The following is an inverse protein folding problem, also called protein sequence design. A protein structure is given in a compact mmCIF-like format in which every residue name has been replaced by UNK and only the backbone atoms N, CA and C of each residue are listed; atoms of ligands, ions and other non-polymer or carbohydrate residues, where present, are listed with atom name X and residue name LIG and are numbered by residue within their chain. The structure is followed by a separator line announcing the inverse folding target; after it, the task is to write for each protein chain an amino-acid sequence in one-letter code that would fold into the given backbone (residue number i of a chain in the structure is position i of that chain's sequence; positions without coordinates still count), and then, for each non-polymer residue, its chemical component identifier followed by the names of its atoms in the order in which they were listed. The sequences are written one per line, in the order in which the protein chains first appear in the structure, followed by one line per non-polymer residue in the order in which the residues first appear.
data_IF_957099939150
#
_entry.id   IF_957099939150
#
_cell.length_a   1.000
_cell.length_b   1.000
_cell.length_c   1.000
_cell.angle_alpha   90.00
_cell.angle_beta   90.00
_cell.angle_gamma   90.00
#
_symmetry.space_group_name_H-M   'P 1'
#
loop_
_entity.id
_entity.type
_entity.pdbx_description
1 polymer ?
#
# COMPACT_ATOMS: atom_id res chain seq x y z
N UNK A 1 7.84 30.70 2.58
CA UNK A 1 8.51 29.80 1.70
C UNK A 1 9.78 29.22 1.92
N UNK A 2 10.12 28.07 1.49
CA UNK A 2 11.11 27.31 1.50
C UNK A 2 11.33 26.97 0.12
N UNK A 3 12.54 25.64 0.87
CA UNK A 3 12.75 24.76 -1.04
C UNK A 3 13.61 23.33 -0.35
N UNK A 4 13.65 22.63 -1.08
CA UNK A 4 14.76 21.30 -1.54
C UNK A 4 14.54 20.91 -2.92
N UNK A 5 15.17 19.95 -2.98
CA UNK A 5 15.72 19.19 -3.86
C UNK A 5 15.08 17.96 -4.50
N UNK A 6 14.48 17.38 -3.11
CA UNK A 6 13.76 16.39 -3.17
C UNK A 6 12.30 16.73 -2.19
N UNK A 7 10.86 17.00 -2.94
CA UNK A 7 10.61 17.92 -1.61
C UNK A 7 9.16 16.50 -1.43
N UNK A 8 8.32 16.49 -0.56
CA UNK A 8 7.14 16.10 -0.27
C UNK A 8 6.56 15.18 -1.88
N UNK A 9 6.08 14.39 -1.84
CA UNK A 9 5.74 13.94 -3.26
C UNK A 9 5.98 14.10 -4.47
N UNK A 10 7.70 14.61 -4.51
CA UNK A 10 8.48 15.23 -5.75
C UNK A 10 8.65 13.90 -6.41
N UNK A 11 8.41 12.32 -6.07
CA UNK A 11 8.96 11.36 -6.04
C UNK A 11 10.31 10.97 -6.78
N UNK A 12 11.10 11.89 -6.02
CA UNK A 12 12.85 11.63 -6.48
C UNK A 12 12.97 11.48 -4.92
N UNK A 13 13.87 10.79 -4.43
CA UNK A 13 14.49 10.19 -3.28
C UNK A 13 16.17 9.99 -3.10
N UNK A 14 17.03 10.87 -2.43
CA UNK A 14 18.55 10.42 -2.38
C UNK A 14 18.20 9.41 -1.11
N UNK A 15 18.94 8.30 -0.99
CA UNK A 15 19.41 7.65 -0.11
C UNK A 15 20.83 7.27 -0.22
N UNK A 16 21.39 7.50 1.24
CA UNK A 16 22.70 6.74 1.62
C UNK A 16 22.95 6.05 2.89
N UNK A 17 24.36 6.07 3.43
CA UNK A 17 24.41 5.10 4.60
C UNK A 17 24.98 6.26 6.05
N UNK A 18 23.98 6.05 7.09
CA UNK A 18 24.31 6.48 8.40
C UNK A 18 25.44 5.89 8.96
N UNK A 19 26.41 6.75 9.60
CA UNK A 19 27.20 6.36 10.92
C UNK A 19 26.94 6.99 11.71
N UNK A 20 26.63 6.08 13.22
CA UNK A 20 26.34 7.04 14.07
C UNK A 20 27.30 6.26 15.21
N UNK A 21 27.88 7.16 15.80
CA UNK A 21 28.90 7.19 16.93
C UNK A 21 28.12 6.24 18.15
N UNK A 22 28.80 4.85 18.19
CA UNK A 22 28.36 3.80 19.25
C UNK A 22 26.85 3.37 19.28
N UNK A 23 26.69 3.38 17.82
CA UNK A 23 25.81 1.91 16.92
C UNK A 23 26.48 0.94 15.92
N UNK A 24 26.66 -0.07 15.66
CA UNK A 24 27.28 -0.93 14.99
C UNK A 24 26.05 -1.82 14.47
N UNK A 25 26.46 -1.62 13.62
CA UNK A 25 24.92 -2.15 12.27
C UNK A 25 25.25 -3.41 12.02
N UNK A 26 24.64 -4.42 12.06
CA UNK A 26 24.55 -5.77 11.98
C UNK A 26 24.41 -5.83 10.17
N UNK A 27 23.26 -5.05 9.78
CA UNK A 27 23.66 -5.35 8.34
C UNK A 27 23.35 -4.20 7.75
N UNK A 28 23.88 -4.20 6.53
CA UNK A 28 23.86 -2.91 5.61
C UNK A 28 22.82 -1.94 5.67
N UNK A 29 21.49 -2.47 5.24
CA UNK A 29 20.02 -2.01 5.29
C UNK A 29 19.69 -1.23 6.72
N UNK A 30 20.72 -1.79 7.72
CA UNK A 30 20.56 -0.98 9.25
C UNK A 30 21.11 0.57 8.87
N UNK A 31 22.10 1.02 8.23
CA UNK A 31 23.13 2.08 8.11
C UNK A 31 21.78 3.06 6.89
N UNK A 32 21.01 2.39 6.42
CA UNK A 32 20.39 2.99 5.30
C UNK A 32 19.64 4.08 5.78
N UNK A 33 19.60 5.23 4.86
CA UNK A 33 18.64 6.28 5.59
C UNK A 33 17.90 7.22 3.80
N UNK A 34 16.99 7.99 4.05
CA UNK A 34 16.94 8.77 2.87
C UNK A 34 17.18 10.38 3.26
N UNK A 35 17.77 11.00 2.49
CA UNK A 35 18.09 12.81 2.89
C UNK A 35 17.58 13.24 1.97
N UNK A 36 17.66 14.43 2.15
CA UNK A 36 16.83 15.72 1.31
C UNK A 36 17.59 16.80 1.88
N UNK A 37 18.22 18.02 0.65
CA UNK A 37 18.72 19.02 1.13
C UNK A 37 17.69 20.37 1.18
N UNK A 38 17.66 21.27 2.16
CA UNK A 38 16.74 22.03 2.35
C UNK A 38 16.87 23.06 2.57
N UNK A 39 16.46 24.39 2.22
CA UNK A 39 16.80 25.69 2.41
C UNK A 39 16.05 25.95 4.36
N UNK A 40 16.42 27.34 4.48
CA UNK A 40 16.01 27.88 5.46
C UNK A 40 14.14 27.87 6.18
N UNK A 41 14.05 27.49 7.27
CA UNK A 41 12.55 27.37 7.52
C UNK A 41 11.72 26.31 6.80
N UNK A 42 12.59 24.94 6.73
CA UNK A 42 12.09 23.94 6.06
C UNK A 42 10.67 23.70 6.38
N UNK A 43 10.86 23.47 7.78
CA UNK A 43 10.03 22.48 8.47
C UNK A 43 8.80 23.29 8.57
N UNK A 44 8.83 24.51 8.59
CA UNK A 44 7.39 25.50 9.04
C UNK A 44 7.30 25.47 7.55
N UNK A 45 8.05 25.92 6.41
CA UNK A 45 7.29 25.88 4.99
C UNK A 45 6.52 24.56 5.11
N UNK A 46 6.54 23.62 5.40
CA UNK A 46 6.10 22.31 5.07
C UNK A 46 5.20 21.91 5.67
N UNK A 47 4.58 22.73 7.14
CA UNK A 47 3.89 22.58 8.27
C UNK A 47 4.60 21.42 9.09
N UNK A 48 5.47 21.00 9.10
CA UNK A 48 6.17 19.93 10.30
C UNK A 48 6.63 20.73 11.06
N UNK A 49 6.14 19.38 12.44
CA UNK A 49 6.27 19.89 13.83
C UNK A 49 7.68 19.60 14.30
N UNK A 50 8.33 20.37 14.40
CA UNK A 50 9.78 20.42 14.87
C UNK A 50 9.74 19.64 16.56
N UNK A 51 10.14 18.61 16.78
CA UNK A 51 9.92 17.91 18.25
C UNK A 51 10.54 18.70 19.34
N UNK A 52 12.54 18.24 19.12
CA UNK A 52 13.08 18.60 19.66
C UNK A 52 14.03 19.55 18.62
N UNK A 53 15.08 20.57 19.37
CA UNK A 53 15.88 21.64 18.48
C UNK A 53 14.90 22.56 18.52
N UNK A 54 15.85 23.02 17.13
CA UNK A 54 15.40 24.22 16.42
C UNK A 54 15.11 23.73 14.65
N UNK A 55 14.53 24.31 13.61
CA UNK A 55 14.96 24.83 12.54
C UNK A 55 16.08 25.50 11.96
N UNK A 56 16.38 25.17 10.81
CA UNK A 56 17.24 25.72 10.15
C UNK A 56 17.05 27.24 9.70
N UNK A 57 18.06 27.38 10.13
CA UNK A 57 18.27 29.32 10.28
C UNK A 57 18.98 29.55 8.85
N UNK A 58 19.20 30.85 8.16
CA UNK A 58 19.94 31.29 7.00
C UNK A 58 21.45 31.31 7.09
N UNK A 59 22.29 30.66 8.36
CA UNK A 59 23.32 30.86 8.71
C UNK A 59 24.01 29.79 8.50
N UNK A 60 23.16 28.37 8.55
CA UNK A 60 23.34 27.35 8.62
C UNK A 60 23.37 26.88 7.28
N UNK A 61 22.72 27.41 6.68
CA UNK A 61 23.24 27.29 4.85
C UNK A 61 24.97 27.46 4.28
N UNK A 62 25.43 27.91 5.34
CA UNK A 62 26.89 28.40 4.74
C UNK A 62 28.29 27.81 5.29
N UNK A 63 27.23 26.84 6.48
CA UNK A 63 28.23 26.25 7.68
C UNK A 63 28.18 24.70 7.37
N UNK A 64 26.98 24.28 6.61
CA UNK A 64 27.09 22.97 6.15
C UNK A 64 27.41 21.38 7.07
N UNK A 65 27.34 21.98 8.27
CA UNK A 65 27.88 21.39 9.42
C UNK A 65 26.93 21.06 10.26
N UNK A 66 25.76 21.14 9.94
CA UNK A 66 24.73 20.53 10.86
C UNK A 66 23.18 19.64 9.78
N UNK A 67 22.34 19.05 10.78
CA UNK A 67 21.39 18.40 10.27
C UNK A 67 19.96 17.98 11.09
N UNK A 68 19.10 17.91 10.51
CA UNK A 68 17.64 17.24 11.24
C UNK A 68 17.82 16.18 11.10
N UNK A 69 17.04 15.53 11.44
CA UNK A 69 16.49 14.08 11.92
C UNK A 69 14.70 14.07 11.82
N UNK A 70 14.59 12.88 11.07
CA UNK A 70 12.88 12.22 11.69
C UNK A 70 12.53 11.54 13.46
N UNK A 71 11.84 11.72 13.90
CA UNK A 71 11.47 10.92 14.93
C UNK A 71 11.92 9.87 15.00
N UNK A 72 11.51 8.59 13.43
CA UNK A 72 11.76 7.51 13.26
C UNK A 72 13.51 7.57 13.37
N UNK A 73 14.16 8.13 12.95
CA UNK A 73 15.56 7.88 12.92
C UNK A 73 16.23 8.02 14.53
N UNK A 74 15.90 8.99 15.08
CA UNK A 74 16.21 9.35 16.56
C UNK A 74 15.88 8.14 17.55
N UNK A 75 14.14 7.66 17.30
CA UNK A 75 14.35 6.34 18.44
C UNK A 75 15.17 4.96 17.85
N UNK A 76 15.04 5.17 16.18
CA UNK A 76 16.06 4.00 16.02
C UNK A 76 17.48 3.64 16.34
N UNK A 77 18.26 4.85 16.40
CA UNK A 77 19.88 4.98 17.18
C UNK A 77 20.04 5.59 18.05
N UNK A 78 19.04 6.49 18.71
CA UNK A 78 19.66 6.84 20.03
C UNK A 78 18.67 6.67 21.00
N UNK A 79 17.36 5.63 20.97
CA UNK A 79 16.66 5.60 22.32
C UNK A 79 15.95 6.48 22.52
N UNK A 80 17.19 6.26 24.19
CA UNK A 80 16.16 7.14 24.70
C UNK A 80 17.55 8.19 25.21
N UNK A 81 18.36 8.35 24.75
CA UNK A 81 19.45 8.95 24.37
C UNK A 81 19.38 10.68 23.98
N UNK A 82 19.69 11.66 24.38
CA UNK A 82 19.42 12.71 23.38
C UNK A 82 20.09 13.26 22.23
N UNK A 83 19.66 12.98 21.28
CA UNK A 83 20.25 13.17 19.47
C UNK A 83 20.75 14.55 19.10
N UNK A 84 20.42 15.44 19.77
CA UNK A 84 20.50 17.08 19.56
C UNK A 84 21.75 17.22 19.94
N UNK A 85 22.73 17.96 19.55
CA UNK A 85 24.10 18.29 19.26
C UNK A 85 25.07 17.12 19.07
N UNK A 86 24.89 15.80 18.55
CA UNK A 86 25.51 14.69 18.18
C UNK A 86 25.86 14.72 16.69
N UNK A 87 27.19 14.39 16.81
CA UNK A 87 27.74 14.32 15.22
C UNK A 87 26.97 12.88 14.55
N UNK A 88 26.71 12.93 13.56
CA UNK A 88 26.60 11.93 12.58
C UNK A 88 27.57 11.85 10.91
N UNK A 89 27.23 10.65 10.53
CA UNK A 89 28.40 11.14 9.34
C UNK A 89 27.29 10.20 8.52
N UNK A 90 26.66 11.04 7.22
CA UNK A 90 26.10 10.40 6.08
C UNK A 90 27.02 10.23 4.60
N UNK A 91 27.32 9.27 4.81
CA UNK A 91 28.51 8.90 3.47
C UNK A 91 29.63 9.49 3.91
N UNK A 92 30.45 10.70 3.52
CA UNK A 92 31.88 11.27 3.54
C UNK A 92 30.99 12.45 4.53
N UNK A 93 29.92 13.05 4.53
CA UNK A 93 29.61 14.36 5.25
C UNK A 93 29.41 13.99 6.92
N UNK A 94 29.87 14.52 7.29
CA UNK A 94 29.48 14.74 9.09
C UNK A 94 28.99 15.76 9.18
N UNK A 95 27.35 15.96 9.98
CA UNK A 95 27.02 16.80 10.38
C UNK A 95 26.58 16.81 12.24
N UNK A 96 26.06 17.97 12.92
CA UNK A 96 25.91 17.75 14.23
C UNK A 96 24.31 18.18 14.46
N UNK A 97 23.76 17.02 14.59
CA UNK A 97 21.99 16.94 14.99
C UNK A 97 21.71 18.48 15.58
N UNK A 98 20.96 19.23 14.96
CA UNK A 98 20.33 20.32 15.37
C UNK A 98 18.43 20.59 16.07
N UNK A 99 18.04 19.44 15.18
CA UNK A 99 16.96 19.45 15.41
C UNK A 99 16.23 18.04 15.10
N UNK A 100 15.01 17.51 15.83
CA UNK A 100 14.64 16.22 16.00
C UNK A 100 13.28 16.90 15.01
N UNK A 101 12.38 16.32 13.93
CA UNK A 101 11.07 16.71 13.43
C UNK A 101 10.25 15.34 13.22
N UNK A 102 8.96 15.47 13.72
CA UNK A 102 7.63 14.60 13.59
C UNK A 102 8.07 13.62 11.93
N UNK A 103 7.75 12.89 12.04
CA UNK A 103 7.98 11.92 10.44
C UNK A 103 6.85 12.47 9.75
N UNK A 104 7.45 12.79 8.28
CA UNK A 104 6.49 13.15 7.54
C UNK A 104 6.33 12.26 6.49
N UNK A 105 5.33 12.28 6.07
CA UNK A 105 4.64 11.36 4.32
C UNK A 105 5.16 11.48 3.29
N UNK A 106 6.61 11.19 2.68
CA UNK A 106 7.10 11.48 1.52
C UNK A 106 6.73 10.90 0.39
N UNK A 107 6.81 9.84 0.27
CA UNK A 107 6.03 9.26 -1.08
C UNK A 107 4.97 8.55 -1.04
N UNK A 108 4.34 8.45 -0.19
CA UNK A 108 2.81 6.77 -0.01
C UNK A 108 2.60 7.57 1.65
N UNK A 109 1.41 8.04 1.65
CA UNK A 109 0.93 8.58 3.20
C UNK A 109 0.24 7.28 4.17
N UNK A 110 0.13 5.94 3.44
CA UNK A 110 0.26 4.69 4.01
C UNK A 110 1.69 3.98 4.30
N UNK A 111 2.66 4.25 3.90
CA UNK A 111 3.96 4.09 4.24
C UNK A 111 4.13 4.06 5.54
N UNK A 112 5.04 3.31 6.10
CA UNK A 112 6.05 3.36 7.90
C UNK A 112 6.36 4.53 7.45
N UNK A 113 6.82 5.30 8.51
CA UNK A 113 7.78 6.20 8.24
C UNK A 113 9.40 5.50 8.16
N UNK A 114 9.89 6.24 6.99
CA UNK A 114 11.59 5.68 6.86
C UNK A 114 12.22 6.53 7.57
N UNK A 115 13.57 6.01 8.39
CA UNK A 115 14.58 7.19 8.63
C UNK A 115 15.09 8.14 7.52
N UNK A 116 15.05 9.26 8.08
CA UNK A 116 15.40 10.21 7.01
C UNK A 116 16.19 11.76 7.71
N UNK A 117 17.10 11.97 6.55
CA UNK A 117 17.77 13.14 7.42
C UNK A 117 17.37 14.46 6.59
N UNK A 118 17.72 15.76 6.97
CA UNK A 118 17.67 16.95 6.77
C UNK A 118 18.87 17.57 6.46
N UNK A 119 19.50 18.17 5.18
CA UNK A 119 21.07 18.52 5.56
C UNK A 119 20.54 19.90 4.91
N UNK A 120 20.83 21.60 5.31
CA UNK A 120 21.21 22.50 4.45
C UNK A 120 21.88 22.52 3.17
N UNK A 121 20.90 23.09 1.96
CA UNK A 121 22.04 23.40 0.72
C UNK A 121 23.05 24.42 0.78
N UNK A 122 24.13 23.55 0.85
CA UNK A 122 25.18 24.36 0.86
C UNK A 122 25.59 24.86 -0.18
N UNK A 123 25.66 23.96 -1.14
CA UNK A 123 26.04 23.88 -2.77
C UNK A 123 25.05 24.97 -3.56
N UNK A 124 25.36 26.28 -3.89
CA UNK A 124 25.33 26.90 -4.93
C UNK A 124 25.38 27.27 -6.08
N UNK A 125 26.81 26.47 -6.49
CA UNK A 125 27.65 26.61 -7.17
C UNK A 125 26.45 25.28 -8.03
N UNK A 126 26.46 23.96 -8.04
CA UNK A 126 25.86 23.31 -8.64
C UNK A 126 24.74 23.46 -8.75
N UNK A 127 23.96 23.56 -9.82
CA UNK A 127 22.95 24.60 -10.57
C UNK A 127 22.29 23.21 -10.37
N UNK A 128 20.78 23.29 -9.90
CA UNK A 128 20.12 21.95 -9.63
C UNK A 128 19.64 21.89 -10.87
N UNK A 129 19.60 20.72 -11.72
CA UNK A 129 18.81 20.80 -12.53
C UNK A 129 17.17 20.64 -12.54
N UNK A 130 17.02 20.27 -11.13
CA UNK A 130 15.39 21.09 -10.93
C UNK A 130 15.57 21.04 -9.54
N UNK A 131 14.79 22.64 -8.67
CA UNK A 131 14.14 22.53 -7.56
C UNK A 131 13.08 22.59 -6.91
N UNK A 132 12.44 22.60 -6.47
CA UNK A 132 10.99 22.86 -5.52
C UNK A 132 11.03 23.77 -4.77
N UNK A 133 10.33 24.71 -4.86
CA UNK A 133 9.76 25.85 -4.09
C UNK A 133 8.43 25.38 -3.23
N UNK A 134 8.44 25.63 -2.16
CA UNK A 134 7.32 25.20 -1.21
C UNK A 134 6.69 26.28 -0.14
N UNK A 135 5.66 26.79 -0.60
CA UNK A 135 4.66 27.94 -0.13
C UNK A 135 4.13 27.46 0.60
N UNK A 136 4.31 28.11 2.15
CA UNK A 136 2.52 27.34 2.74
C UNK A 136 1.59 28.76 2.60
N UNK A 137 0.57 28.55 2.43
CA UNK A 137 -0.13 29.74 2.00
C UNK A 137 -1.36 29.45 3.19
N UNK A 138 -2.52 30.75 3.57
CA UNK A 138 -3.72 30.97 4.44
C UNK A 138 -4.48 30.36 3.43
N UNK A 139 -5.61 29.75 3.68
CA UNK A 139 -6.26 29.22 2.58
C UNK A 139 -6.71 28.57 1.66
N UNK A 140 -7.52 28.11 0.53
CA UNK A 140 -7.27 27.37 -0.37
C UNK A 140 -6.39 27.47 -1.14
N UNK A 141 -5.63 26.27 -1.27
CA UNK A 141 -4.18 26.60 -2.20
C UNK A 141 -4.18 26.57 -3.52
N UNK A 142 -5.45 26.22 -4.38
CA UNK A 142 -6.16 26.66 -5.60
C UNK A 142 -5.95 28.13 -6.01
N UNK A 143 -6.24 28.77 -5.61
CA UNK A 143 -6.46 30.16 -5.46
C UNK A 143 -5.20 30.68 -5.76
N UNK A 144 -4.17 30.45 -4.95
CA UNK A 144 -2.96 30.83 -5.25
C UNK A 144 -1.98 30.52 -6.39
N UNK A 145 -2.14 29.56 -7.01
CA UNK A 145 -1.23 28.79 -8.26
C UNK A 145 -1.22 29.76 -9.31
N UNK A 146 -1.86 30.82 -9.47
CA UNK A 146 -1.90 31.24 -10.80
C UNK A 146 -1.34 32.65 -10.62
N UNK A 147 -1.30 33.33 -9.34
CA UNK A 147 -0.60 34.23 -8.86
C UNK A 147 1.17 34.13 -8.44
N UNK A 148 1.42 32.68 -7.72
CA UNK A 148 2.63 32.42 -8.06
C UNK A 148 3.62 31.67 -9.18
N UNK A 149 2.56 31.41 -10.21
CA UNK A 149 2.86 30.75 -11.21
C UNK A 149 3.51 32.44 -12.30
N UNK A 150 2.47 33.50 -11.81
CA UNK A 150 3.31 34.84 -12.75
C UNK A 150 4.33 35.82 -11.79
N UNK A 151 3.97 35.82 -11.07
CA UNK A 151 6.02 35.99 -9.94
C UNK A 151 7.17 35.20 -10.53
N UNK A 152 6.62 34.09 -10.86
CA UNK A 152 8.15 33.09 -10.84
C UNK A 152 7.96 32.93 -12.57
N UNK A 153 7.42 33.36 -13.20
CA UNK A 153 7.60 33.59 -15.04
C UNK A 153 7.75 35.18 -14.86
N UNK A 154 7.70 36.15 -14.23
CA UNK A 154 8.02 37.51 -13.81
C UNK A 154 9.85 37.61 -13.69
N UNK A 155 10.30 36.60 -12.69
CA UNK A 155 11.66 36.44 -12.55
C UNK A 155 12.13 35.37 -13.92
N UNK A 156 11.71 34.96 -14.27
CA UNK A 156 12.23 33.86 -15.25
C UNK A 156 11.40 33.41 -16.05
N UNK A 157 11.33 33.54 -17.69
CA UNK A 157 10.21 32.89 -18.57
C UNK A 157 10.69 31.65 -19.23
N UNK A 158 12.07 31.29 -19.01
CA UNK A 158 12.98 30.25 -19.74
C UNK A 158 12.59 28.98 -18.40
N UNK A 159 12.33 29.09 -17.51
CA UNK A 159 11.87 27.90 -16.62
C UNK A 159 10.79 27.90 -16.79
N UNK A 160 10.47 26.03 -17.06
CA UNK A 160 9.32 25.44 -17.14
C UNK A 160 8.67 25.21 -15.69
N UNK A 161 7.62 26.12 -15.16
CA UNK A 161 7.36 26.24 -14.04
C UNK A 161 6.02 25.31 -13.86
N UNK A 162 5.61 23.93 -12.96
CA UNK A 162 4.36 23.31 -13.14
C UNK A 162 3.76 24.21 -11.27
N UNK A 163 3.03 25.02 -11.09
CA UNK A 163 2.74 24.69 -9.28
C UNK A 163 1.32 23.94 -9.39
N UNK A 164 1.64 23.18 -8.10
CA UNK A 164 1.01 22.42 -8.02
C UNK A 164 0.76 22.17 -6.56
N UNK A 165 -1.05 22.28 -6.16
CA UNK A 165 -1.18 21.96 -4.79
C UNK A 165 -1.02 21.03 -4.30
N UNK A 166 -0.39 20.35 -2.87
CA UNK A 166 0.23 19.35 -2.41
C UNK A 166 -0.95 18.15 -2.59
N UNK A 167 -2.16 18.85 -1.86
CA UNK A 167 -3.15 17.95 -1.67
C UNK A 167 -4.01 17.26 -3.20
N UNK A 168 -3.68 17.64 -4.32
CA UNK A 168 -3.39 17.45 -5.08
C UNK A 168 -2.70 16.45 -5.92
N UNK A 169 -1.12 16.83 -5.65
CA UNK A 169 -0.53 15.69 -5.58
C UNK A 169 -0.28 14.28 -4.93
N UNK A 170 -1.17 14.45 -3.74
CA UNK A 170 -1.46 13.63 -2.74
C UNK A 170 -2.52 12.44 -3.43
N UNK A 171 -3.28 13.43 -4.30
CA UNK A 171 -4.38 12.84 -4.71
C UNK A 171 -4.31 11.79 -6.10
N UNK A 172 -3.27 12.48 -6.75
CA UNK A 172 -2.49 11.83 -8.02
C UNK A 172 -1.74 10.21 -7.55
N UNK A 173 -0.68 10.35 -6.69
CA UNK A 173 -0.22 9.04 -5.99
C UNK A 173 -1.32 8.15 -5.84
N UNK A 174 -2.24 8.83 -4.52
CA UNK A 174 -3.64 7.60 -4.28
C UNK A 174 -4.40 7.28 -5.19
N UNK A 175 -4.54 7.98 -6.78
CA UNK A 175 -5.20 7.51 -8.24
C UNK A 175 -4.37 6.60 -8.43
N UNK A 176 -2.75 6.51 -8.65
CA UNK A 176 -1.74 5.32 -8.93
C UNK A 176 -2.62 4.03 -8.30
N UNK A 177 -2.28 3.88 -7.15
CA UNK A 177 -2.24 2.81 -6.56
C UNK A 177 -4.57 2.26 -6.57
N UNK A 178 -5.42 3.14 -6.73
CA UNK A 178 -6.96 3.08 -7.68
C UNK A 178 -6.96 1.89 -8.74
N UNK A 179 -5.78 2.37 -9.70
CA UNK A 179 -5.68 1.64 -11.50
C UNK A 179 -5.33 0.25 -11.10
N UNK A 180 -4.00 -0.03 -10.13
CA UNK A 180 -3.70 -1.13 -9.46
C UNK A 180 -4.72 -2.51 -8.63
N UNK A 181 -5.18 -1.40 -8.12
CA UNK A 181 -6.98 -2.21 -7.32
C UNK A 181 -7.94 -2.62 -8.51
N UNK A 182 -8.53 -1.66 -9.34
CA UNK A 182 -9.39 -2.09 -9.91
C UNK A 182 -9.11 -3.20 -11.14
N UNK A 183 -7.55 -3.26 -11.35
CA UNK A 183 -7.20 -4.35 -12.64
C UNK A 183 -7.26 -5.35 -11.97
N UNK A 184 -6.42 -5.66 -10.34
CA UNK A 184 -6.62 -6.63 -9.46
C UNK A 184 -8.22 -6.88 -9.10
N UNK A 185 -9.25 -6.39 -8.91
CA UNK A 185 -10.07 -6.79 -8.81
C UNK A 185 -11.35 -7.34 -9.67
N UNK A 186 -10.58 -6.94 -10.95
CA UNK A 186 -11.11 -7.61 -12.35
C UNK A 186 -10.46 -8.61 -12.49
N UNK A 187 -9.49 -8.87 -12.21
CA UNK A 187 -9.02 -10.63 -12.03
C UNK A 187 -9.84 -11.13 -11.46
N UNK A 188 -9.56 -10.72 -9.93
CA UNK A 188 -10.10 -11.60 -8.78
C UNK A 188 -11.69 -11.81 -9.39
N UNK A 189 -12.53 -10.83 -10.30
CA UNK A 189 -13.34 -11.45 -10.61
C UNK A 189 -13.79 -12.25 -11.33
N UNK A 190 -12.84 -11.88 -12.61
CA UNK A 190 -12.71 -13.46 -13.70
C UNK A 190 -12.50 -14.73 -12.88
N UNK A 191 -11.53 -14.73 -12.02
CA UNK A 191 -10.86 -16.35 -11.30
C UNK A 191 -11.95 -16.17 -10.52
N UNK A 192 -12.95 -15.37 -9.90
CA UNK A 192 -14.32 -15.71 -9.02
C UNK A 192 -15.33 -16.57 -9.92
N UNK A 193 -15.66 -16.16 -11.08
CA UNK A 193 -16.69 -16.34 -12.15
C UNK A 193 -16.40 -17.60 -12.91
N UNK A 194 -14.56 -17.94 -12.96
CA UNK A 194 -14.74 -19.12 -13.44
C UNK A 194 -14.54 -20.68 -12.69
N UNK A 195 -14.05 -19.89 -11.38
CA UNK A 195 -14.22 -20.91 -10.21
C UNK A 195 -15.73 -21.49 -10.14
N UNK A 196 -16.39 -20.33 -10.31
CA UNK A 196 -18.16 -20.47 -9.87
C UNK A 196 -18.76 -21.86 -11.02
N UNK A 197 -18.15 -21.23 -12.18
CA UNK A 197 -18.46 -22.42 -13.11
C UNK A 197 -17.89 -23.50 -13.52
N UNK A 198 -16.73 -23.79 -13.07
CA UNK A 198 -15.76 -25.03 -12.56
C UNK A 198 -16.43 -25.74 -11.51
N UNK A 199 -17.05 -24.91 -10.63
CA UNK A 199 -17.88 -26.01 -9.34
C UNK A 199 -19.35 -26.40 -9.86
N UNK A 200 -19.85 -25.22 -10.76
CA UNK A 200 -21.64 -25.85 -11.31
C UNK A 200 -21.11 -27.12 -12.13
N UNK A 201 -20.14 -26.76 -13.02
CA UNK A 201 -19.43 -27.71 -13.66
C UNK A 201 -19.29 -29.43 -12.95
N UNK A 202 -19.02 -29.36 -12.09
CA UNK A 202 -18.23 -30.58 -11.25
C UNK A 202 -19.71 -30.89 -10.55
N UNK A 203 -20.19 -29.87 -10.10
CA UNK A 203 -21.92 -30.51 -9.28
C UNK A 203 -23.12 -31.20 -10.15
N UNK A 204 -22.85 -30.18 -11.25
CA UNK A 204 -23.93 -30.48 -12.30
C UNK A 204 -23.39 -31.78 -12.44
N UNK A 205 -22.46 -32.44 -12.86
CA UNK A 205 -21.88 -33.65 -13.91
C UNK A 205 -22.29 -34.48 -12.31
N UNK A 206 -21.48 -34.44 -11.36
CA UNK A 206 -21.58 -35.40 -10.24
C UNK A 206 -23.35 -35.18 -9.99
N UNK A 207 -24.18 -34.58 -9.79
CA UNK A 207 -25.83 -34.97 -9.59
C UNK A 207 -26.51 -35.41 -10.90
N UNK A 208 -25.91 -35.26 -12.14
CA UNK A 208 -26.52 -35.91 -13.08
C UNK A 208 -26.21 -38.05 -13.34
N UNK A 209 -24.97 -37.94 -12.66
CA UNK A 209 -24.52 -39.34 -12.31
C UNK A 209 -25.48 -40.19 -11.16
N UNK A 210 -25.48 -39.23 -10.49
CA UNK A 210 -26.74 -40.03 -9.11
C UNK A 210 -28.27 -39.53 -9.49
N UNK A 211 -28.56 -39.82 -10.38
CA UNK A 211 -30.13 -39.04 -10.57
C UNK A 211 -31.11 -40.34 -10.17
N UNK A 212 -30.52 -41.67 -11.18
CA UNK A 212 -31.21 -42.52 -10.32
C UNK A 212 -31.12 -43.12 -8.78
N UNK A 213 -29.84 -42.93 -7.37
CA UNK A 213 -30.20 -42.51 -6.31
C UNK A 213 -31.26 -41.84 -5.74
N UNK A 214 -31.00 -40.19 -6.57
CA UNK A 214 -31.71 -39.34 -6.32
C UNK A 214 -33.42 -39.84 -5.98
N UNK A 215 -33.79 -40.28 -7.83
CA UNK A 215 -35.38 -41.21 -8.11
C UNK A 215 -35.33 -42.08 -6.88
N UNK A 216 -34.67 -42.64 -6.98
CA UNK A 216 -35.12 -44.14 -5.42
C UNK A 216 -35.49 -43.62 -3.78
N UNK A 217 -34.46 -42.62 -3.73
CA UNK A 217 -34.65 -41.79 -2.69
C UNK A 217 -36.00 -41.29 -2.36
N UNK A 218 -36.22 -40.18 -3.17
CA UNK A 218 -37.64 -39.52 -3.75
C UNK A 218 -38.75 -40.80 -3.70
N UNK A 219 -38.85 -41.85 -4.54
CA UNK A 219 -39.35 -42.90 -4.57
C UNK A 219 -39.84 -43.44 -2.82
N UNK A 220 -38.60 -43.45 -2.14
CA UNK A 220 -38.94 -43.98 -0.82
C UNK A 220 -39.09 -42.54 0.55
N UNK A 221 -39.95 -41.55 -0.63
CA UNK A 221 -40.55 -40.38 0.27
C UNK A 221 -39.46 -39.25 0.89
N UNK A 222 -38.28 -39.44 0.29
CA UNK A 222 -37.56 -37.97 0.79
C UNK A 222 -37.77 -36.86 0.90
N UNK A 223 -37.83 -35.89 1.32
CA UNK A 223 -38.15 -35.05 0.82
C UNK A 223 -37.10 -34.00 0.00
N UNK A 224 -37.82 -33.28 -0.68
CA UNK A 224 -36.85 -32.24 -1.86
C UNK A 224 -35.47 -31.42 -1.05
N UNK A 225 -35.45 -31.06 0.02
CA UNK A 225 -34.78 -30.20 0.91
C UNK A 225 -34.20 -31.01 1.43
N UNK A 226 -33.60 -31.95 1.14
CA UNK A 226 -32.83 -33.24 1.68
C UNK A 226 -31.97 -33.58 0.85
N UNK A 227 -32.23 -33.89 -0.30
CA UNK A 227 -31.62 -33.91 -1.79
C UNK A 227 -30.94 -32.81 -1.39
N UNK A 228 -31.32 -31.57 -2.13
CA UNK A 228 -30.57 -30.77 -2.12
C UNK A 228 -29.68 -29.96 -0.97
N UNK A 229 -29.90 -30.29 0.23
CA UNK A 229 -28.76 -29.93 1.18
C UNK A 229 -27.76 -30.69 1.33
N UNK A 230 -27.94 -32.37 1.02
CA UNK A 230 -26.33 -33.57 0.43
C UNK A 230 -25.88 -32.50 -0.57
N UNK A 231 -26.37 -32.28 -1.33
CA UNK A 231 -25.40 -31.61 -3.02
C UNK A 231 -24.55 -30.02 -1.73
N UNK A 232 -25.85 -29.09 -1.58
CA UNK A 232 -25.01 -28.61 -1.28
C UNK A 232 -23.94 -28.26 -0.17
N UNK A 233 -24.01 -29.61 1.21
CA UNK A 233 -22.97 -30.13 1.35
C UNK A 233 -21.47 -30.54 1.44
N UNK A 234 -21.99 -31.30 0.12
CA UNK A 234 -20.59 -31.38 -0.94
C UNK A 234 -19.98 -30.33 -1.45
N UNK A 235 -20.96 -29.11 -1.96
CA UNK A 235 -19.97 -28.41 -2.61
C UNK A 235 -19.55 -27.68 -1.84
N UNK A 236 -20.11 -27.07 0.02
CA UNK A 236 -19.23 -26.50 1.18
C UNK A 236 -17.83 -27.39 1.32
N UNK A 237 -17.74 -28.85 1.35
CA UNK A 237 -17.31 -29.66 1.59
C UNK A 237 -15.52 -29.29 0.66
N UNK A 238 -15.97 -29.49 -0.71
CA UNK A 238 -15.00 -28.74 -1.53
C UNK A 238 -14.84 -27.20 -1.25
N UNK A 239 -15.69 -26.44 -1.33
CA UNK A 239 -14.82 -25.13 -1.39
C UNK A 239 -14.10 -25.26 0.39
N UNK A 240 -14.68 -25.35 1.61
CA UNK A 240 -13.65 -25.53 2.50
C UNK A 240 -12.33 -26.18 2.52
N UNK A 241 -12.08 -27.19 1.77
CA UNK A 241 -10.90 -27.99 1.68
C UNK A 241 -10.17 -27.05 0.18
N UNK A 242 -10.55 -26.09 -0.30
CA UNK A 242 -9.89 -25.94 -1.75
C UNK A 242 -9.33 -23.96 -0.58
N UNK A 243 -10.20 -24.19 0.48
CA UNK A 243 -9.77 -22.88 1.40
C UNK A 243 -8.56 -23.18 2.35
N UNK A 244 -8.71 -24.04 2.80
CA UNK A 244 -7.36 -24.80 4.07
C UNK A 244 -6.29 -25.14 2.69
N UNK A 245 -6.41 -25.42 1.49
CA UNK A 245 -5.10 -25.53 0.68
C UNK A 245 -5.12 -24.17 0.03
N UNK A 246 -5.42 -23.22 -0.50
CA UNK A 246 -5.15 -21.77 -1.41
C UNK A 246 -4.88 -20.85 -0.04
N UNK A 247 -5.44 -20.64 1.10
CA UNK A 247 -4.94 -19.86 2.01
C UNK A 247 -3.37 -19.97 2.09
N UNK A 248 -2.65 -21.28 2.76
CA UNK A 248 -1.52 -20.92 2.74
C UNK A 248 -0.65 -20.80 1.22
N UNK A 249 -0.92 -21.84 0.62
CA UNK A 249 -0.49 -20.96 -1.03
C UNK A 249 -0.48 -19.95 -1.06
N UNK A 250 -1.47 -19.06 -1.21
CA UNK A 250 -1.50 -17.92 -1.56
C UNK A 250 -0.84 -16.68 -0.59
N UNK A 251 -0.54 -17.25 0.87
CA UNK A 251 0.47 -16.38 1.92
C UNK A 251 1.85 -16.51 1.45
N UNK A 252 2.13 -17.74 1.13
CA UNK A 252 3.50 -17.82 0.43
C UNK A 252 4.07 -17.29 -0.69
N UNK A 253 2.80 -17.28 -1.63
CA UNK A 253 2.72 -16.39 -2.90
C UNK A 253 3.02 -14.69 -2.70
N UNK A 254 2.43 -14.70 -1.63
CA UNK A 254 2.63 -13.22 -1.02
C UNK A 254 3.87 -12.29 -0.60
N UNK A 255 4.61 -13.51 0.08
CA UNK A 255 5.53 -13.37 0.30
C UNK A 255 6.97 -13.14 -0.69
N UNK A 256 6.52 -13.90 -1.95
CA UNK A 256 7.41 -13.34 -3.17
C UNK A 256 7.65 -11.82 -4.15
N UNK A 257 5.99 -11.28 -3.56
CA UNK A 257 5.79 -10.53 -3.95
C UNK A 257 6.24 -9.30 -2.74
N UNK A 258 6.32 -9.67 -1.83
CA UNK A 258 7.20 -8.64 -0.89
C UNK A 258 7.65 -7.37 -1.07
N UNK A 259 8.28 -7.44 -1.87
CA UNK A 259 9.44 -6.31 -2.74
C UNK A 259 8.84 -5.74 -3.38
N UNK A 260 7.24 -6.04 -4.21
CA UNK A 260 6.56 -4.97 -4.49
C UNK A 260 5.76 -4.19 -4.24
N UNK A 261 5.05 -4.98 -2.92
CA UNK A 261 3.95 -4.87 -2.00
C UNK A 261 4.60 -3.82 -0.94
N UNK A 262 4.59 -2.27 -1.47
CA UNK A 262 5.42 -1.75 -0.06
C UNK A 262 4.05 -1.15 0.38
N UNK A 263 4.14 -1.27 2.58
CA UNK A 263 2.99 -0.88 3.08
C UNK A 263 1.79 -1.30 3.73
N UNK A 264 1.61 -2.62 2.69
CA UNK A 264 0.53 -3.50 3.07
C UNK A 264 0.92 -4.41 3.68
N UNK A 265 0.16 -5.14 5.29
CA UNK A 265 0.34 -6.15 5.56
C UNK A 265 -0.29 -7.41 4.50
N UNK A 266 0.65 -7.86 4.11
CA UNK A 266 0.45 -9.60 3.57
C UNK A 266 -0.91 -10.52 4.16
N UNK A 267 -1.02 -10.09 5.37
CA UNK A 267 -2.20 -10.91 6.10
C UNK A 267 -3.03 -10.10 6.31
N UNK A 268 -3.96 -9.01 6.17
CA UNK A 268 -4.80 -8.56 6.66
C UNK A 268 -5.87 -9.85 7.14
N UNK A 269 -5.84 -10.21 8.79
CA UNK A 269 -7.04 -11.14 8.72
C UNK A 269 -8.45 -10.60 8.49
N UNK A 270 -9.24 -8.87 8.67
CA UNK A 270 -10.42 -8.78 7.82
C UNK A 270 -10.28 -9.26 6.95
N UNK A 271 -9.45 -8.92 5.62
CA UNK A 271 -9.42 -9.02 4.20
C UNK A 271 -9.12 -10.55 3.80
N UNK A 272 -8.71 -11.46 4.50
CA UNK A 272 -8.85 -12.66 4.24
C UNK A 272 -9.96 -13.62 4.59
N UNK A 273 -11.02 -13.05 6.18
CA UNK A 273 -12.39 -13.33 6.63
C UNK A 273 -13.29 -12.95 5.11
N UNK A 274 -13.20 -11.80 4.46
CA UNK A 274 -13.97 -11.49 3.79
C UNK A 274 -13.72 -12.05 2.34
N UNK A 275 -12.30 -12.30 1.75
CA UNK A 275 -12.53 -13.49 0.60
C UNK A 275 -13.07 -14.80 0.44
N UNK A 276 -12.65 -15.59 1.86
CA UNK A 276 -13.51 -16.39 2.74
C UNK A 276 -14.63 -16.57 2.24
N UNK A 277 -15.33 -15.75 2.95
CA UNK A 277 -16.76 -15.79 3.16
C UNK A 277 -17.26 -15.75 1.79
N UNK A 278 -16.53 -14.74 0.54
CA UNK A 278 -16.90 -14.38 -0.75
C UNK A 278 -16.73 -16.12 -1.29
N UNK A 279 -15.94 -16.38 -1.00
CA UNK A 279 -15.69 -17.95 -1.81
C UNK A 279 -16.87 -18.63 -1.36
N UNK A 280 -17.13 -18.90 -0.44
CA UNK A 280 -18.17 -19.73 0.48
C UNK A 280 -19.57 -19.68 -0.46
N UNK A 281 -19.92 -18.08 -0.18
CA UNK A 281 -20.95 -17.76 -0.93
C UNK A 281 -21.04 -17.89 -2.14
N UNK A 282 -20.11 -17.75 -3.15
CA UNK A 282 -19.95 -18.02 -4.52
C UNK A 282 -20.14 -19.86 -4.72
N UNK A 283 -19.65 -20.50 -4.00
CA UNK A 283 -20.08 -21.81 -4.10
C UNK A 283 -21.37 -22.29 -4.14
N UNK A 284 -21.94 -22.10 -2.60
CA UNK A 284 -23.38 -22.02 -2.48
C UNK A 284 -24.34 -21.46 -4.11
N UNK A 285 -23.95 -20.63 -4.41
CA UNK A 285 -24.70 -19.73 -5.47
C UNK A 285 -24.54 -20.42 -6.69
N UNK A 286 -23.40 -21.05 -6.81
CA UNK A 286 -23.04 -21.64 -7.84
C UNK A 286 -23.43 -23.12 -7.98
N UNK A 287 -23.45 -23.64 -6.73
CA UNK A 287 -24.12 -25.30 -6.55
C UNK A 287 -25.63 -25.27 -6.35
N UNK A 288 -26.57 -24.37 -6.17
CA UNK A 288 -27.97 -24.00 -6.12
C UNK A 288 -28.91 -24.26 -7.23
N UNK A 289 -28.61 -24.18 -8.33
CA UNK A 289 -29.12 -24.35 -9.34
C UNK A 289 -29.10 -26.03 -9.68
N UNK A 290 -28.20 -26.13 -9.69
CA UNK A 290 -27.95 -28.32 -9.70
C UNK A 290 -28.70 -29.18 -8.70
N UNK A 291 -28.07 -28.24 -7.49
CA UNK A 291 -29.36 -28.69 -6.12
C UNK A 291 -30.40 -29.07 -6.46
N UNK A 292 -31.38 -27.61 -6.51
CA UNK A 292 -32.59 -27.73 -7.19
C UNK A 292 -33.12 -28.52 -8.42
N UNK A 293 -32.33 -28.46 -9.60
CA UNK A 293 -32.35 -29.34 -10.20
C UNK A 293 -32.32 -30.81 -9.52
N UNK A 294 -31.67 -31.14 -9.09
CA UNK A 294 -31.27 -32.89 -8.65
C UNK A 294 -32.87 -33.45 -7.53
N UNK A 295 -32.97 -31.51 -6.70
CA UNK A 295 -34.30 -32.14 -5.67
C UNK A 295 -35.95 -32.06 -6.51
N UNK A 296 -36.13 -32.37 -7.79
CA UNK A 296 -36.90 -32.18 -8.63
C UNK A 296 -36.86 -33.33 -9.67
N UNK A 297 -36.19 -34.26 -9.67
CA UNK A 297 -36.06 -35.49 -9.95
C UNK A 297 -37.13 -36.01 -10.05
N UNK A 298 -38.52 -36.43 -11.04
CA UNK A 298 -39.28 -37.79 -10.95
C UNK A 298 -39.06 -39.41 -11.00
N UNK A 299 -39.76 -39.71 -9.67
CA UNK A 299 -39.23 -41.36 -9.99
C UNK A 299 -39.02 -41.74 -11.26
N UNK A 300 -39.96 -41.22 -12.27
CA UNK A 300 -40.38 -42.20 -13.31
C UNK A 300 -39.84 -41.68 -14.35
N UNK A 301 -39.27 -40.37 -14.13
CA UNK A 301 -37.96 -39.93 -15.55
C UNK A 301 -37.03 -40.86 -14.92
N UNK A 302 -36.08 -40.89 -13.65
CA UNK A 302 -35.47 -41.93 -13.14
C UNK A 302 -35.10 -43.24 -13.30
N UNK A 303 -36.26 -43.87 -13.79
CA UNK A 303 -36.25 -45.46 -13.90
C UNK A 303 -36.83 -45.50 -16.12
N UNK A 304 -36.82 -44.44 -16.39
CA UNK A 304 -36.79 -44.30 -18.10
C UNK A 304 -35.32 -44.14 -18.45
N UNK A 305 -34.50 -43.49 -17.85
CA UNK A 305 -33.12 -43.42 -18.31
C UNK A 305 -32.52 -44.82 -18.02
N UNK A 306 -32.89 -45.26 -17.14
CA UNK A 306 -32.11 -46.84 -17.13
C UNK A 306 -32.17 -48.34 -17.92
N UNK A 307 -33.02 -47.36 -19.00
CA UNK A 307 -33.77 -48.47 -19.90
C UNK A 307 -33.07 -48.00 -21.83
#
# INVERSE_FOLDING_TARGET
ASYSKGGPFSGGHSSGHVNVEGFLAQADSEGEVYYDHVGPDYFHAIGARVLRGRDFASDDMHAGNVGAINATMAKYYFRDRDPIGRSVTLDDQTFTIVGVVRDVEYSDVRARPVRRVYLPDVDTSAHPKSFELQVHVRGDPARFVEPIRQVLLAADRNVPIEVTPLADRVRRSVSQDALLTQVTAFFGLIALVLAALGLYGITSYATSQRTGEFGLRAALGAEPWRVAGMVLRDAVVVAVSGVIVGVPIGLVATRWLRGALFGVSPADPASLSVSVATLVVAAIVASYLPAWRASKVSPLEALRAEN
#
